data_IF_721825532894
#
_entry.id   IF_721825532894
#
_cell.length_a   1.000
_cell.length_b   1.000
_cell.length_c   1.000
_cell.angle_alpha   90.00
_cell.angle_beta   90.00
_cell.angle_gamma   90.00
#
_symmetry.space_group_name_H-M   'P 1'
#
loop_
_entity.id
_entity.type
_entity.pdbx_description
1 polymer ?
#
# COMPACT_ATOMS: atom_id res chain seq x y z
N UNK A 1 28.00 6.25 15.04
CA UNK A 1 28.37 5.67 14.10
C UNK A 1 27.83 4.32 13.62
N UNK A 2 26.59 4.86 12.62
CA UNK A 2 25.44 3.87 12.62
C UNK A 2 26.53 2.46 12.15
N UNK A 3 26.32 1.45 12.63
CA UNK A 3 27.18 0.00 11.69
C UNK A 3 26.14 -0.65 10.84
N UNK A 4 26.71 -0.90 9.56
CA UNK A 4 26.02 -1.53 8.12
C UNK A 4 26.13 -2.59 8.54
N UNK A 5 24.84 -3.28 8.76
CA UNK A 5 24.45 -4.78 9.42
C UNK A 5 24.15 -5.28 8.34
N UNK A 6 24.67 -6.90 7.50
CA UNK A 6 24.12 -7.70 6.37
C UNK A 6 23.06 -8.47 6.87
N UNK A 7 22.18 -8.60 6.30
CA UNK A 7 21.21 -9.53 5.90
C UNK A 7 21.32 -10.44 4.77
N UNK A 8 21.48 -12.03 5.17
CA UNK A 8 21.70 -13.38 4.13
C UNK A 8 19.77 -13.71 4.25
N UNK A 9 19.44 -13.83 2.87
CA UNK A 9 18.55 -14.37 2.75
C UNK A 9 18.42 -15.72 2.33
N UNK A 10 17.87 -17.00 2.23
CA UNK A 10 17.00 -17.82 1.68
C UNK A 10 16.46 -17.84 0.30
N UNK A 11 16.88 -18.19 -0.93
CA UNK A 11 16.25 -17.40 -2.04
C UNK A 11 16.17 -18.22 -3.42
N UNK A 12 15.39 -18.76 -4.04
CA UNK A 12 15.27 -19.13 -5.47
C UNK A 12 16.38 -18.15 -6.24
N UNK A 13 17.39 -18.96 -6.71
CA UNK A 13 18.46 -18.73 -7.90
C UNK A 13 17.07 -17.78 -8.85
N UNK A 14 16.01 -17.93 -9.53
CA UNK A 14 15.34 -17.48 -10.55
C UNK A 14 14.95 -15.71 -9.74
N UNK A 15 14.33 -16.30 -8.34
CA UNK A 15 14.16 -14.86 -8.16
C UNK A 15 15.29 -13.74 -7.52
N UNK A 16 16.74 -14.36 -6.77
CA UNK A 16 17.45 -13.83 -7.39
C UNK A 16 17.87 -12.36 -8.45
N UNK A 17 18.13 -13.26 -9.56
CA UNK A 17 18.46 -12.60 -10.34
C UNK A 17 17.70 -11.80 -11.25
N UNK A 18 16.22 -12.05 -11.08
CA UNK A 18 15.08 -11.20 -11.61
C UNK A 18 15.37 -10.06 -10.12
N UNK A 19 15.61 -9.98 -9.30
CA UNK A 19 15.69 -8.92 -8.27
C UNK A 19 16.65 -8.10 -8.35
N UNK A 20 18.43 -8.31 -9.20
CA UNK A 20 19.22 -7.82 -9.23
C UNK A 20 19.16 -7.13 -10.30
N UNK A 21 18.74 -7.36 -11.64
CA UNK A 21 18.30 -7.10 -12.71
C UNK A 21 17.06 -5.99 -12.70
N UNK A 22 15.86 -5.96 -11.75
CA UNK A 22 14.82 -5.37 -11.40
C UNK A 22 15.21 -3.88 -10.21
N UNK A 23 16.56 -4.14 -9.70
CA UNK A 23 17.72 -2.99 -9.31
C UNK A 23 18.25 -2.51 -10.22
N UNK A 24 19.00 -2.89 -11.43
CA UNK A 24 19.99 -2.21 -12.12
C UNK A 24 18.79 -1.46 -13.28
N UNK A 25 17.92 -1.68 -13.37
CA UNK A 25 16.97 -0.75 -14.30
C UNK A 25 16.03 0.63 -13.83
N UNK A 26 16.20 0.15 -12.01
CA UNK A 26 16.13 1.20 -11.80
C UNK A 26 17.04 2.06 -10.95
N UNK A 27 18.15 2.10 -11.29
CA UNK A 27 19.41 2.67 -10.96
C UNK A 27 19.98 2.14 -9.41
N UNK A 28 19.46 0.54 -9.06
CA UNK A 28 19.54 0.69 -7.72
C UNK A 28 20.43 -0.39 -7.08
N UNK A 29 20.30 -0.80 -5.81
CA UNK A 29 20.82 -1.72 -5.24
C UNK A 29 19.43 -3.05 -4.51
N UNK A 30 19.72 -4.54 -4.89
CA UNK A 30 18.54 -5.21 -4.38
C UNK A 30 19.08 -4.76 -2.82
N UNK A 31 19.53 -4.35 -1.97
CA UNK A 31 19.91 -3.92 -0.50
C UNK A 31 19.34 -2.67 -0.38
N UNK A 32 19.37 -1.97 -1.49
CA UNK A 32 18.73 -0.81 -0.76
C UNK A 32 16.62 -0.42 -1.25
N UNK A 33 16.26 -1.37 -2.27
CA UNK A 33 15.42 -2.13 -2.12
C UNK A 33 14.80 -2.87 -0.85
N UNK A 34 15.05 -3.77 -0.72
CA UNK A 34 14.92 -4.31 1.04
C UNK A 34 14.76 -3.33 1.76
N UNK A 35 15.79 -2.53 2.13
CA UNK A 35 15.68 -1.40 3.05
C UNK A 35 14.71 -0.84 3.07
N UNK A 36 14.16 -0.15 1.95
CA UNK A 36 13.16 0.61 1.69
C UNK A 36 12.14 -0.21 1.95
N UNK A 37 11.91 -1.66 1.64
CA UNK A 37 10.63 -2.38 2.02
C UNK A 37 10.53 -2.51 3.52
N UNK A 38 11.40 -3.02 4.08
CA UNK A 38 11.44 -2.65 5.84
C UNK A 38 11.05 -1.33 6.18
N UNK A 39 11.50 -0.88 5.45
CA UNK A 39 11.29 1.10 6.52
C UNK A 39 9.36 0.92 5.92
N UNK A 40 9.17 0.72 4.86
CA UNK A 40 7.54 1.15 4.85
C UNK A 40 6.63 -0.04 5.91
N UNK A 41 7.48 -1.45 6.14
CA UNK A 41 6.97 -2.42 6.88
C UNK A 41 6.63 -1.97 8.08
N UNK A 42 8.10 -1.12 8.91
CA UNK A 42 8.14 -0.88 9.77
C UNK A 42 8.01 0.30 10.40
N UNK A 43 7.45 1.13 9.47
CA UNK A 43 6.63 2.77 9.59
C UNK A 43 5.44 2.58 10.91
N UNK A 44 5.92 2.67 12.11
CA UNK A 44 5.05 1.95 13.12
C UNK A 44 3.99 3.82 13.02
N UNK A 45 3.28 4.02 13.16
CA UNK A 45 1.64 5.07 13.45
C UNK A 45 2.28 5.78 14.20
N UNK A 46 3.84 6.07 15.01
CA UNK A 46 4.11 7.03 16.12
C UNK A 46 4.61 8.15 15.41
N UNK A 47 3.55 9.52 14.93
CA UNK A 47 4.06 10.54 15.10
C UNK A 47 4.95 11.26 14.17
N UNK A 48 4.51 12.98 13.94
CA UNK A 48 5.03 13.25 12.76
C UNK A 48 5.86 13.01 11.31
N UNK A 49 4.64 12.83 10.70
CA UNK A 49 4.24 13.26 9.51
C UNK A 49 2.87 13.45 9.07
N UNK A 50 1.95 14.93 8.70
CA UNK A 50 0.55 14.93 8.74
C UNK A 50 0.40 14.39 7.37
N UNK A 51 0.12 12.79 7.20
CA UNK A 51 -0.56 11.92 6.43
C UNK A 51 -1.94 12.21 6.67
N UNK A 52 -2.59 12.83 6.00
CA UNK A 52 -4.30 13.45 6.53
C UNK A 52 -4.97 12.19 6.14
N UNK A 53 -5.16 11.94 7.44
CA UNK A 53 -6.13 11.31 7.96
C UNK A 53 -7.66 10.84 7.50
N UNK A 54 -7.53 9.55 6.82
CA UNK A 54 -9.25 9.50 6.37
C UNK A 54 -9.71 9.03 7.31
N UNK A 55 -10.07 9.54 8.32
CA UNK A 55 -11.62 9.69 9.09
C UNK A 55 -12.41 10.81 9.17
N UNK A 56 -13.46 10.70 8.30
CA UNK A 56 -14.58 10.58 8.02
C UNK A 56 -15.85 9.56 7.02
N UNK A 57 -16.40 9.07 7.73
CA UNK A 57 -17.48 8.87 6.79
C UNK A 57 -18.24 10.17 6.52
N UNK A 58 -17.85 10.23 4.93
CA UNK A 58 -18.70 10.63 3.80
C UNK A 58 -18.10 9.85 2.78
N UNK A 59 -18.98 9.74 1.77
CA UNK A 59 -18.70 9.36 0.16
C UNK A 59 -18.20 11.25 -0.33
N UNK A 60 -17.69 11.60 0.44
CA UNK A 60 -17.49 12.72 -0.63
C UNK A 60 -15.57 12.64 -0.80
N UNK A 61 -15.64 13.01 -1.86
CA UNK A 61 -14.44 13.46 -3.21
C UNK A 61 -13.62 13.94 -2.12
N UNK A 62 -12.44 14.59 -1.68
CA UNK A 62 -11.70 15.18 -1.19
C UNK A 62 -11.40 16.57 -2.62
N UNK A 63 -11.67 17.74 -1.93
CA UNK A 63 -11.76 18.31 -3.19
C UNK A 63 -9.90 19.12 -3.64
N UNK A 64 -8.97 18.57 -2.61
CA UNK A 64 -7.55 18.47 -2.98
C UNK A 64 -7.24 17.16 -3.44
N UNK A 65 -7.73 17.11 -4.43
CA UNK A 65 -6.81 15.92 -5.15
C UNK A 65 -5.96 16.88 -6.45
N UNK A 66 -4.49 15.57 -6.47
CA UNK A 66 -4.19 15.87 -7.82
C UNK A 66 -4.72 15.74 -8.77
N UNK A 67 -4.21 16.72 -10.01
CA UNK A 67 -5.06 16.62 -11.14
C UNK A 67 -5.41 15.43 -12.19
N UNK A 68 -4.49 14.55 -12.16
CA UNK A 68 -4.68 13.46 -12.91
C UNK A 68 -5.33 12.56 -11.56
N UNK A 69 -5.65 12.54 -10.75
CA UNK A 69 -6.77 11.85 -9.89
C UNK A 69 -8.24 12.46 -9.82
N UNK A 70 -7.88 13.03 -10.03
CA UNK A 70 -9.11 14.33 -10.24
C UNK A 70 -10.05 14.00 -11.55
N UNK A 71 -9.46 13.81 -12.48
CA UNK A 71 -9.96 13.58 -13.61
C UNK A 71 -10.08 11.82 -13.65
N UNK A 72 -9.40 11.23 -13.15
CA UNK A 72 -9.55 9.08 -12.69
C UNK A 72 -11.13 9.77 -11.86
N UNK A 73 -11.27 10.59 -11.00
CA UNK A 73 -12.44 10.32 -10.24
C UNK A 73 -13.73 10.86 -11.17
N UNK A 74 -13.43 12.02 -11.82
CA UNK A 74 -14.74 12.48 -12.86
C UNK A 74 -14.99 11.25 -13.51
N UNK A 75 -14.13 10.37 -14.16
CA UNK A 75 -14.33 9.35 -15.15
C UNK A 75 -14.81 8.49 -14.05
N UNK A 76 -14.65 7.93 -13.05
CA UNK A 76 -15.37 6.97 -12.65
C UNK A 76 -16.88 6.96 -12.02
N UNK A 77 -17.02 8.36 -11.91
CA UNK A 77 -18.24 9.04 -11.29
C UNK A 77 -18.02 8.47 -9.44
N UNK A 78 -19.62 8.47 -8.99
CA UNK A 78 -19.83 8.41 -7.17
C UNK A 78 -19.57 6.68 -7.56
N UNK A 79 -18.69 6.31 -6.41
CA UNK A 79 -19.33 4.99 -6.08
C UNK A 79 -20.70 4.37 -5.55
N UNK A 80 -21.43 3.31 -6.22
CA UNK A 80 -22.88 2.46 -5.78
C UNK A 80 -22.29 1.60 -4.75
N UNK A 81 -23.37 2.17 -3.26
CA UNK A 81 -23.13 1.36 -2.37
C UNK A 81 -24.26 0.11 -2.59
N UNK A 82 -25.10 -0.07 -3.72
CA UNK A 82 -25.77 -1.04 -4.10
C UNK A 82 -24.72 -2.21 -4.60
N UNK A 83 -24.34 -3.02 -4.78
CA UNK A 83 -23.78 -3.90 -5.64
C UNK A 83 -24.12 -5.39 -4.84
N UNK A 84 -24.74 -6.01 -5.96
CA UNK A 84 -25.25 -7.42 -5.67
C UNK A 84 -24.23 -8.48 -5.57
N UNK A 85 -23.96 -8.62 -3.98
CA UNK A 85 -23.20 -9.22 -3.51
C UNK A 85 -24.07 -10.91 -3.39
N UNK A 86 -22.69 -11.96 -3.87
CA UNK A 86 -22.92 -13.63 -3.24
C UNK A 86 -22.55 -13.78 -1.79
N UNK A 87 -23.49 -14.94 -1.03
CA UNK A 87 -23.94 -14.44 0.30
C UNK A 87 -22.29 -15.02 1.10
N UNK A 88 -21.40 -15.80 0.36
CA UNK A 88 -20.18 -16.03 0.51
C UNK A 88 -19.56 -14.53 0.63
N UNK A 89 -19.67 -13.88 0.08
CA UNK A 89 -18.83 -12.56 -0.14
C UNK A 89 -19.36 -11.20 0.92
N UNK A 90 -20.33 -11.62 1.25
CA UNK A 90 -21.40 -10.86 2.33
C UNK A 90 -20.56 -11.18 3.64
N UNK A 91 -21.25 -12.38 3.82
CA UNK A 91 -20.56 -13.06 5.33
C UNK A 91 -19.26 -12.98 5.41
N UNK A 92 -18.20 -12.68 4.40
CA UNK A 92 -16.84 -12.18 4.73
C UNK A 92 -16.49 -10.53 5.11
N UNK A 93 -17.59 -9.96 4.49
CA UNK A 93 -17.63 -8.73 5.00
C UNK A 93 -18.01 -8.20 6.21
N UNK A 94 -19.14 -8.88 6.65
CA UNK A 94 -19.53 -9.12 7.55
C UNK A 94 -18.37 -9.32 9.19
N UNK A 95 -18.21 -10.47 8.39
CA UNK A 95 -17.03 -11.03 9.89
C UNK A 95 -15.86 -10.03 9.89
N UNK A 96 -15.69 -9.64 8.71
CA UNK A 96 -14.76 -8.35 8.91
C UNK A 96 -14.94 -6.86 9.52
N UNK A 97 -16.16 -6.52 9.62
CA UNK A 97 -16.69 -5.74 9.81
C UNK A 97 -16.94 -5.64 11.66
N UNK A 98 -17.51 -6.79 11.68
CA UNK A 98 -17.49 -7.49 13.27
C UNK A 98 -15.80 -7.56 14.23
N UNK A 99 -14.94 -7.93 13.53
CA UNK A 99 -13.46 -8.47 13.86
C UNK A 99 -12.87 -6.75 14.02
N UNK A 100 -13.17 -5.64 13.56
CA UNK A 100 -12.77 -4.27 13.17
C UNK A 100 -13.46 -3.34 14.22
N UNK A 101 -14.30 -3.22 14.87
CA UNK A 101 -15.24 -3.39 16.15
C UNK A 101 -14.78 -3.17 17.00
#
# INVERSE_FOLDING_TARGET
>A
MATKSKLTLRLDDRLKERAKRLAEERGTSVSKIVEEYFRLLLREPNGDDPSPEPASDTNTVPDDLPPRTREMVDALGPATTDLELDADTEAWVDAMHEKHR
#
